data_IF_966946326996
#
_entry.id   IF_966946326996
#
_cell.length_a   1.000
_cell.length_b   1.000
_cell.length_c   1.000
_cell.angle_alpha   90.00
_cell.angle_beta   90.00
_cell.angle_gamma   90.00
#
_symmetry.space_group_name_H-M   'P 1'
#
loop_
_entity.id
_entity.type
_entity.pdbx_description
1 polymer ?
#
# COMPACT_ATOMS: atom_id res chain seq x y z
N UNK A 1 1.17 -10.94 -22.53
CA UNK A 1 1.93 -9.84 -22.25
C UNK A 1 1.78 -8.76 -20.84
N UNK A 2 2.76 -9.62 -19.56
CA UNK A 2 2.48 -8.73 -18.67
C UNK A 2 3.41 -8.52 -18.32
N UNK A 3 3.49 -7.29 -17.27
CA UNK A 3 4.53 -6.56 -16.53
C UNK A 3 4.60 -7.26 -15.27
N UNK A 4 5.76 -7.41 -14.78
CA UNK A 4 5.39 -8.33 -13.38
C UNK A 4 5.95 -7.70 -12.21
N UNK A 5 6.05 -7.37 -11.14
CA UNK A 5 6.93 -7.14 -10.25
C UNK A 5 7.08 -7.69 -8.78
N UNK A 6 7.97 -8.72 -8.26
CA UNK A 6 7.72 -8.97 -6.41
C UNK A 6 8.90 -8.18 -5.59
N UNK A 7 8.63 -7.82 -4.47
CA UNK A 7 9.40 -7.67 -3.57
C UNK A 7 9.60 -8.70 -2.37
N UNK A 8 10.80 -8.99 -2.25
CA UNK A 8 11.32 -9.79 -0.80
C UNK A 8 12.30 -9.45 -0.44
N UNK A 9 11.83 -9.54 1.43
CA UNK A 9 13.44 -9.12 2.65
C UNK A 9 14.71 -7.84 1.35
N UNK A 10 13.37 -6.59 0.97
CA UNK A 10 14.57 -5.45 0.67
C UNK A 10 15.02 -5.80 -0.92
N UNK A 11 14.65 -6.64 -1.51
CA UNK A 11 15.02 -7.09 -2.72
C UNK A 11 14.17 -7.15 -3.72
N UNK A 12 14.07 -6.48 -4.89
CA UNK A 12 12.79 -6.33 -5.92
C UNK A 12 13.10 -7.12 -7.00
N UNK A 13 12.43 -7.41 -8.14
CA UNK A 13 12.26 -8.34 -8.89
C UNK A 13 11.50 -8.05 -9.83
N UNK A 14 12.05 -7.08 -10.75
CA UNK A 14 10.91 -6.42 -12.10
C UNK A 14 11.17 -7.65 -13.40
N UNK A 15 10.39 -7.60 -14.12
CA UNK A 15 10.12 -8.69 -14.91
C UNK A 15 9.18 -8.98 -16.02
N UNK A 16 9.34 -9.13 -16.96
CA UNK A 16 8.46 -8.96 -18.07
C UNK A 16 8.31 -10.52 -18.99
N UNK A 17 6.68 -10.63 -19.24
CA UNK A 17 6.77 -12.37 -19.83
C UNK A 17 5.91 -12.30 -20.72
N UNK A 18 6.14 -13.07 -22.16
CA UNK A 18 5.21 -13.26 -23.24
C UNK A 18 6.00 -12.13 -24.47
N UNK A 19 7.72 -11.95 -23.98
CA UNK A 19 8.39 -11.24 -25.25
C UNK A 19 8.18 -10.00 -25.05
N UNK A 20 7.30 -9.06 -24.25
CA UNK A 20 7.17 -7.67 -23.35
C UNK A 20 8.85 -6.75 -23.15
N UNK A 21 8.92 -5.83 -22.81
CA UNK A 21 10.12 -5.10 -22.70
C UNK A 21 9.97 -5.00 -21.86
N UNK A 22 11.32 -5.32 -20.95
CA UNK A 22 11.35 -4.66 -19.64
C UNK A 22 11.55 -2.98 -19.48
N UNK A 23 11.23 -2.53 -18.81
CA UNK A 23 11.05 -1.23 -18.42
C UNK A 23 12.67 -0.73 -18.51
N UNK A 24 12.69 0.98 -19.21
CA UNK A 24 14.25 1.31 -19.17
C UNK A 24 14.43 1.89 -17.31
N UNK A 25 15.53 0.94 -16.65
CA UNK A 25 15.80 1.40 -15.93
C UNK A 25 16.74 2.82 -15.96
N UNK A 26 16.93 3.64 -16.73
CA UNK A 26 17.09 4.94 -16.83
C UNK A 26 15.91 5.91 -16.67
N UNK A 27 14.85 5.65 -16.36
CA UNK A 27 13.30 6.10 -16.48
C UNK A 27 12.99 6.44 -14.87
N UNK A 28 14.00 5.24 -13.74
CA UNK A 28 13.75 5.44 -12.49
C UNK A 28 14.83 6.39 -12.56
N UNK A 29 14.41 7.18 -11.35
CA UNK A 29 14.87 8.20 -10.82
C UNK A 29 15.89 7.89 -9.64
N UNK A 30 17.12 8.77 -10.13
CA UNK A 30 18.62 7.96 -9.34
C UNK A 30 18.09 8.96 -7.69
N UNK A 31 17.39 9.70 -7.21
CA UNK A 31 16.65 10.32 -6.07
C UNK A 31 15.86 9.21 -5.21
N UNK A 32 15.39 8.19 -6.01
CA UNK A 32 14.94 6.77 -4.94
C UNK A 32 15.77 6.10 -4.10
N UNK A 33 16.81 6.68 -4.42
CA UNK A 33 18.25 4.92 -3.30
C UNK A 33 17.90 3.65 -3.56
N UNK A 34 17.37 3.40 -5.15
CA UNK A 34 17.23 1.67 -5.79
C UNK A 34 17.92 1.91 -6.32
N UNK A 35 18.74 3.62 -7.04
CA UNK A 35 20.00 3.47 -7.80
C UNK A 35 21.09 4.30 -6.82
N UNK A 36 22.07 3.61 -6.80
CA UNK A 36 23.45 3.90 -5.68
C UNK A 36 24.56 3.19 -5.87
N UNK A 37 25.72 3.82 -5.86
CA UNK A 37 26.96 3.01 -6.17
C UNK A 37 26.92 1.75 -5.05
N UNK A 38 26.30 1.85 -4.07
CA UNK A 38 26.34 0.39 -3.14
C UNK A 38 24.87 -0.87 -3.49
N UNK A 39 24.04 0.12 -4.28
CA UNK A 39 22.93 -1.18 -5.01
C UNK A 39 23.37 -1.84 -6.51
N UNK A 40 23.87 -2.92 -6.48
CA UNK A 40 24.36 -3.38 -7.89
C UNK A 40 22.97 -3.68 -8.49
N UNK A 41 22.58 -3.65 -9.45
CA UNK A 41 21.54 -4.48 -10.44
C UNK A 41 21.70 -5.59 -11.27
N UNK A 42 21.45 -6.52 -10.79
CA UNK A 42 21.48 -7.63 -12.24
C UNK A 42 20.62 -7.64 -13.02
N UNK A 43 21.20 -7.62 -14.39
CA UNK A 43 20.26 -7.85 -15.35
C UNK A 43 20.25 -8.73 -15.94
N UNK A 44 18.96 -9.45 -16.42
CA UNK A 44 19.14 -10.33 -17.84
C UNK A 44 18.01 -10.03 -18.67
N UNK A 45 17.55 -10.10 -20.16
CA UNK A 45 16.93 -9.74 -21.05
C UNK A 45 15.20 -9.21 -20.31
N UNK A 46 15.01 -10.14 -19.55
CA UNK A 46 13.52 -10.46 -19.12
C UNK A 46 13.48 -9.80 -17.27
N UNK A 47 14.23 -9.91 -16.75
CA UNK A 47 14.12 -9.94 -15.34
C UNK A 47 15.47 -8.73 -14.90
N UNK A 48 14.92 -7.79 -14.33
CA UNK A 48 15.84 -6.82 -13.55
C UNK A 48 15.67 -7.02 -12.11
N UNK A 49 16.91 -7.43 -11.01
CA UNK A 49 16.85 -7.83 -9.81
C UNK A 49 17.59 -6.09 -9.26
N UNK A 50 17.23 -5.63 -8.09
CA UNK A 50 18.08 -5.21 -7.27
C UNK A 50 17.72 -5.47 -5.59
N UNK A 51 19.39 -5.60 -5.26
CA UNK A 51 19.46 -6.18 -3.88
C UNK A 51 19.79 -5.22 -2.73
N UNK A 52 19.01 -5.36 -1.72
CA UNK A 52 18.77 -4.39 -0.56
C UNK A 52 18.82 -2.79 -0.93
N UNK A 53 17.64 -2.58 -1.75
CA UNK A 53 16.70 -1.53 -1.84
C UNK A 53 16.59 -0.96 -0.02
N UNK A 54 16.42 0.55 0.09
CA UNK A 54 16.02 0.95 1.05
C UNK A 54 14.55 0.97 1.19
N UNK A 55 13.99 0.98 2.12
CA UNK A 55 12.28 1.04 2.14
C UNK A 55 11.48 1.82 1.81
N UNK A 56 12.23 3.23 1.52
CA UNK A 56 11.32 3.99 1.40
C UNK A 56 11.71 4.10 -0.34
N UNK A 57 12.88 4.11 -1.11
CA UNK A 57 12.89 3.16 -2.21
C UNK A 57 12.23 2.48 -2.99
N UNK A 58 12.08 1.82 -2.31
CA UNK A 58 11.11 0.37 -2.68
C UNK A 58 9.72 0.83 -2.47
N UNK A 59 9.04 1.61 -1.63
CA UNK A 59 7.86 2.28 -1.74
C UNK A 59 7.65 3.32 -3.06
N UNK A 60 8.50 4.08 -3.62
CA UNK A 60 8.56 5.12 -4.56
C UNK A 60 9.10 4.19 -5.74
N UNK A 61 9.66 3.10 -5.81
CA UNK A 61 9.93 2.27 -7.20
C UNK A 61 8.28 1.50 -7.22
N UNK A 62 7.88 1.07 -6.13
CA UNK A 62 6.01 0.79 -6.18
C UNK A 62 5.66 1.23 -6.86
N UNK A 63 5.54 2.51 -6.61
CA UNK A 63 4.54 3.47 -7.00
C UNK A 63 4.48 3.57 -8.87
N UNK A 64 5.86 3.94 -9.06
CA UNK A 64 6.17 4.33 -10.52
C UNK A 64 5.71 2.76 -11.59
N UNK A 65 6.35 1.46 -11.22
CA UNK A 65 6.07 0.65 -11.68
C UNK A 65 4.65 0.21 -11.88
N UNK A 66 3.55 0.47 -11.05
CA UNK A 66 2.09 0.59 -10.91
C UNK A 66 1.57 1.58 -11.84
N UNK A 67 2.44 2.90 -12.33
CA UNK A 67 2.40 3.67 -12.86
C UNK A 67 2.39 3.23 -14.04
N UNK A 68 2.90 2.84 -14.56
CA UNK A 68 3.69 1.63 -15.90
C UNK A 68 2.99 1.21 -16.50
N UNK A 69 1.81 0.22 -15.25
CA UNK A 69 0.95 -1.00 -15.78
C UNK A 69 1.40 -2.01 -15.25
N UNK A 70 3.11 -2.06 -14.24
CA UNK A 70 3.31 -3.42 -13.67
C UNK A 70 2.28 -3.90 -12.92
N UNK A 71 2.35 -5.08 -12.61
CA UNK A 71 1.40 -5.84 -11.76
C UNK A 71 1.99 -6.81 -10.66
N UNK A 72 1.87 -6.55 -9.39
CA UNK A 72 2.57 -6.99 -8.20
C UNK A 72 2.21 -8.33 -8.35
N UNK A 73 3.02 -9.29 -8.10
CA UNK A 73 2.92 -11.15 -7.60
C UNK A 73 3.92 -11.18 -7.11
N UNK A 74 2.59 -12.52 -6.14
CA UNK A 74 3.65 -13.10 -4.88
C UNK A 74 4.08 -13.85 -5.66
N UNK A 75 5.78 -14.25 -6.18
CA UNK A 75 6.02 -15.12 -6.43
C UNK A 75 7.60 -15.64 -6.04
N UNK A 76 7.45 -16.73 -5.70
CA UNK A 76 8.63 -17.51 -4.65
C UNK A 76 10.04 -17.18 -5.00
N UNK A 77 11.09 -16.48 -4.49
CA UNK A 77 12.55 -15.72 -4.94
C UNK A 77 12.98 -17.28 -5.61
N UNK A 78 13.20 -18.17 -5.18
CA UNK A 78 13.62 -19.49 -6.32
C UNK A 78 12.98 -19.95 -7.85
N UNK A 79 11.73 -19.42 -8.04
CA UNK A 79 11.11 -19.20 -9.16
C UNK A 79 11.50 -18.06 -9.77
N UNK A 80 12.20 -17.00 -9.19
CA UNK A 80 12.32 -15.89 -10.15
C UNK A 80 13.74 -15.89 -10.43
N UNK A 81 15.04 -16.39 -9.74
CA UNK A 81 16.09 -16.58 -9.91
C UNK A 81 16.22 -17.62 -10.85
N UNK A 82 15.54 -18.89 -11.43
CA UNK A 82 15.45 -19.67 -12.38
C UNK A 82 15.15 -19.28 -13.37
N UNK A 83 13.99 -18.15 -13.67
CA UNK A 83 13.61 -17.59 -14.20
C UNK A 83 14.52 -16.42 -14.71
N UNK A 84 15.10 -15.83 -13.73
CA UNK A 84 16.51 -14.88 -14.15
C UNK A 84 17.30 -15.49 -15.04
N UNK A 85 18.01 -16.74 -15.08
CA UNK A 85 18.99 -17.59 -15.57
C UNK A 85 18.57 -18.53 -16.50
N UNK A 86 17.37 -18.88 -16.85
CA UNK A 86 16.76 -19.56 -17.74
C UNK A 86 15.97 -19.01 -18.83
N UNK A 87 15.56 -17.92 -18.19
CA UNK A 87 13.92 -17.73 -19.18
C UNK A 87 13.26 -18.53 -19.24
N UNK A 88 12.94 -18.97 -18.04
CA UNK A 88 11.66 -20.31 -18.42
C UNK A 88 10.58 -19.98 -17.96
N UNK A 89 9.63 -19.06 -18.41
CA UNK A 89 8.38 -18.50 -18.25
C UNK A 89 7.07 -19.65 -17.40
N UNK A 90 7.56 -20.62 -17.72
CA UNK A 90 6.56 -21.67 -17.02
C UNK A 90 6.78 -22.20 -15.34
N UNK A 91 8.19 -21.65 -15.09
CA UNK A 91 8.82 -21.78 -13.03
C UNK A 91 7.50 -20.62 -12.90
N UNK A 92 7.37 -19.37 -13.08
CA UNK A 92 6.60 -18.33 -12.82
C UNK A 92 4.87 -18.53 -12.82
N UNK A 93 4.75 -17.86 -11.18
CA UNK A 93 3.32 -18.33 -10.92
C UNK A 93 2.27 -17.23 -11.36
N UNK A 94 2.29 -17.65 -12.84
CA UNK A 94 1.37 -16.59 -13.71
C UNK A 94 0.05 -16.84 -13.93
N UNK A 95 -0.40 -17.12 -12.41
CA UNK A 95 -2.15 -17.43 -12.05
C UNK A 95 -2.09 -15.13 -12.03
N UNK A 96 -2.93 -15.14 -12.60
CA UNK A 96 -3.65 -13.81 -12.26
C UNK A 96 -4.13 -12.72 -11.10
N UNK A 97 -2.92 -11.85 -11.30
CA UNK A 97 -3.47 -11.28 -9.48
C UNK A 97 -4.58 -11.39 -8.60
N UNK A 98 -4.67 -11.79 -7.50
CA UNK A 98 -5.50 -12.18 -6.59
C UNK A 98 -5.18 -10.77 -6.55
N UNK A 99 -6.65 -9.91 -7.21
CA UNK A 99 -6.42 -8.20 -6.64
C UNK A 99 -6.84 -8.15 -5.43
N UNK A 100 -5.48 -8.17 -4.21
CA UNK A 100 -6.10 -7.55 -2.81
C UNK A 100 -6.55 -6.25 -3.35
N UNK A 101 -7.82 -5.69 -3.12
CA UNK A 101 -8.62 -4.51 -3.07
C UNK A 101 -8.08 -3.55 -2.82
N UNK A 102 -7.23 -2.77 -3.45
CA UNK A 102 -6.88 -1.63 -3.16
C UNK A 102 -7.54 -0.67 -3.16
N UNK A 103 -7.98 -0.59 -1.55
CA UNK A 103 -8.83 0.61 -1.20
C UNK A 103 -8.76 1.90 -2.19
N UNK A 104 -9.22 1.98 -3.13
CA UNK A 104 -8.90 3.33 -4.58
C UNK A 104 -9.10 4.76 -3.20
N UNK A 105 -7.86 5.38 -2.85
CA UNK A 105 -7.54 6.64 -2.40
C UNK A 105 -7.82 7.43 -3.17
N UNK A 106 -8.89 8.08 -2.74
CA UNK A 106 -9.86 9.12 -3.45
C UNK A 106 -11.63 8.61 -3.39
N UNK A 107 -11.91 8.56 -1.88
CA UNK A 107 -12.88 8.93 -1.51
C UNK A 107 -13.25 10.09 -0.40
N UNK A 108 -12.38 11.29 -0.67
CA UNK A 108 -13.03 12.30 -0.26
C UNK A 108 -14.25 12.77 -1.28
N UNK A 109 -15.32 12.34 -1.20
CA UNK A 109 -16.81 13.23 -0.67
C UNK A 109 -17.19 13.15 0.80
N UNK A 110 -16.79 15.07 0.64
CA UNK A 110 -17.76 15.72 1.61
C UNK A 110 -19.05 15.94 1.16
N UNK A 111 -19.74 15.68 2.59
CA UNK A 111 -21.29 15.64 2.83
C UNK A 111 -21.86 14.44 3.31
N UNK A 112 -22.09 14.59 4.52
CA UNK A 112 -23.14 14.10 4.90
C UNK A 112 -23.57 14.73 6.41
N UNK A 113 -24.60 15.32 6.27
CA UNK A 113 -25.40 16.79 7.31
C UNK A 113 -25.78 15.26 8.27
N UNK A 114 -25.87 15.66 9.59
CA UNK A 114 -26.37 14.99 10.84
C UNK A 114 -27.93 15.40 10.56
N UNK A 115 -28.53 14.38 9.94
CA UNK A 115 -29.77 14.88 9.51
C UNK A 115 -30.74 13.30 10.50
N UNK A 116 -30.67 13.82 11.75
CA UNK A 116 -32.19 13.92 12.88
C UNK A 116 -32.42 12.02 12.60
N UNK A 117 -32.79 12.22 14.44
CA UNK A 117 -33.39 11.03 14.85
C UNK A 117 -33.46 9.74 15.27
N UNK A 118 -32.42 9.11 16.53
CA UNK A 118 -33.57 7.99 17.33
C UNK A 118 -34.06 8.91 18.90
N UNK A 119 -35.49 8.67 18.70
CA UNK A 119 -36.11 9.01 19.53
C UNK A 119 -36.12 7.49 20.57
N UNK A 120 -36.01 7.19 22.18
CA UNK A 120 -36.63 6.33 22.97
C UNK A 120 -38.01 7.39 23.77
N UNK A 121 -39.50 6.65 23.00
CA UNK A 121 -40.08 6.67 23.76
C UNK A 121 -40.51 6.15 24.63
N UNK A 122 -39.98 6.26 26.25
CA UNK A 122 -41.35 5.76 27.59
C UNK A 122 -41.24 6.40 28.71
N UNK A 123 -42.16 7.06 28.47
CA UNK A 123 -43.83 7.53 29.61
C UNK A 123 -43.04 7.10 31.23
N UNK A 124 -43.41 8.65 31.32
CA UNK A 124 -44.12 9.06 32.91
C UNK A 124 -44.24 8.65 33.83
N UNK A 125 -43.61 9.49 34.89
CA UNK A 125 -44.52 10.45 35.70
C UNK A 125 -43.98 11.76 36.75
N UNK A 126 -43.87 12.69 36.90
CA UNK A 126 -44.34 13.70 37.63
C UNK A 126 -43.93 13.58 38.93
N UNK A 127 -43.14 14.28 39.57
CA UNK A 127 -43.69 15.13 40.84
C UNK A 127 -42.58 16.31 41.06
N UNK A 128 -43.15 17.31 40.51
CA UNK A 128 -43.15 18.64 41.64
C UNK A 128 -41.83 18.87 42.72
N UNK A 129 -40.75 19.91 42.22
CA UNK A 129 -40.66 21.02 42.90
C UNK A 129 -39.94 20.55 44.60
N UNK A 130 -38.85 21.40 45.10
CA UNK A 130 -38.87 22.20 45.73
C UNK A 130 -37.30 22.68 45.81
N UNK A 131 -36.92 24.16 45.67
CA UNK A 131 -35.74 24.69 45.74
C UNK A 131 -35.89 25.06 47.17
N UNK A 132 -34.34 25.22 48.08
CA UNK A 132 -33.85 25.50 48.97
C UNK A 132 -33.03 26.76 48.67
N UNK A 133 -33.23 27.82 49.61
CA UNK A 133 -32.79 29.17 49.69
C UNK A 133 -31.22 29.33 50.16
N UNK A 134 -30.14 29.81 49.60
CA UNK A 134 -28.85 29.62 50.53
C UNK A 134 -29.04 30.62 52.03
N UNK A 135 -27.96 30.14 52.86
CA UNK A 135 -27.47 30.35 53.59
C UNK A 135 -25.80 30.23 54.02
N UNK A 136 -25.22 30.73 55.18
CA UNK A 136 -24.41 31.71 55.07
C UNK A 136 -22.78 30.88 54.85
N UNK A 137 -21.70 31.67 54.91
CA UNK A 137 -20.51 31.15 55.04
C UNK A 137 -19.97 31.58 56.79
N UNK A 138 -19.32 30.55 57.44
CA UNK A 138 -18.62 30.50 58.66
C UNK A 138 -17.27 31.19 58.46
N UNK A 139 -16.81 31.96 58.90
CA UNK A 139 -15.31 32.15 58.71
C UNK A 139 -14.30 31.72 59.83
N UNK A 140 -13.01 31.42 59.08
CA UNK A 140 -11.97 31.04 60.56
C UNK A 140 -11.66 29.73 61.18
N UNK A 141 -10.89 29.82 61.62
CA UNK A 141 -9.59 30.31 62.56
C UNK A 141 -8.85 30.65 61.25
#
# INVERSE_FOLDING_TARGET
MTRCYTIHDGCVYIYVTAGDSLIDLRLIPEGLGVFGAEVPWRLSPWVAVSEEAPDEGLRLLEMLLRSEGYVRVDANRGALEDFFLRGDEGVLPLRAPKVEETVPLHQWTLDDRPSAQARPSLRRTSRRRRVPKPVPIPRAP
#
